data_IF_808118402196
#
_entry.id   IF_808118402196
#
_cell.length_a   1.000
_cell.length_b   1.000
_cell.length_c   1.000
_cell.angle_alpha   90.00
_cell.angle_beta   90.00
_cell.angle_gamma   90.00
#
_symmetry.space_group_name_H-M   'P 1'
#
loop_
_entity.id
_entity.type
_entity.pdbx_description
1 polymer ?
#
# COMPACT_ATOMS: atom_id res chain seq x y z
N UNK A 1 19.22 -22.95 1.88
CA UNK A 1 18.96 -22.15 1.10
C UNK A 1 19.01 -20.28 1.35
N UNK A 2 19.59 -19.65 0.71
CA UNK A 2 19.27 -18.27 0.86
C UNK A 2 18.63 -17.81 -0.07
N UNK A 3 17.37 -17.18 0.56
CA UNK A 3 16.48 -16.48 0.41
C UNK A 3 16.98 -15.36 -0.07
N UNK A 4 16.35 -15.09 -1.32
CA UNK A 4 17.23 -13.37 -2.19
C UNK A 4 16.04 -12.20 -1.16
N UNK A 5 16.69 -11.61 -0.57
CA UNK A 5 16.39 -10.50 0.78
C UNK A 5 16.03 -9.05 -0.33
N UNK A 6 15.19 -9.04 -1.00
CA UNK A 6 14.72 -7.73 -1.71
C UNK A 6 14.33 -6.44 -0.56
N UNK A 7 15.20 -5.32 -0.85
CA UNK A 7 15.06 -4.54 0.25
C UNK A 7 14.96 -2.94 -0.54
N UNK A 8 13.58 -2.70 -0.42
CA UNK A 8 13.02 -1.33 -1.20
C UNK A 8 12.88 -0.37 -0.12
N UNK A 9 12.69 0.94 -0.56
CA UNK A 9 12.83 2.20 0.42
C UNK A 9 11.39 3.07 -0.40
N UNK A 10 10.88 3.41 0.77
CA UNK A 10 9.91 4.46 -0.03
C UNK A 10 9.47 5.32 1.06
N UNK A 11 8.39 6.32 1.14
CA UNK A 11 7.77 6.99 1.90
C UNK A 11 6.21 6.77 1.38
N UNK A 12 5.65 7.80 2.90
CA UNK A 12 4.01 7.63 2.74
C UNK A 12 3.61 8.98 3.26
N UNK A 13 2.85 9.71 2.80
CA UNK A 13 2.31 10.76 2.93
C UNK A 13 0.96 10.98 2.70
N UNK A 14 0.42 11.72 4.15
CA UNK A 14 -1.07 11.74 4.02
C UNK A 14 -1.57 13.30 4.51
N UNK A 15 -2.29 13.33 3.90
CA UNK A 15 -3.19 14.87 4.48
C UNK A 15 -5.24 14.51 3.89
N UNK A 16 -5.47 14.25 5.16
CA UNK A 16 -7.05 14.11 4.99
C UNK A 16 -7.05 12.59 3.92
N UNK A 17 -8.16 13.03 2.99
CA UNK A 17 -7.93 12.24 1.84
C UNK A 17 -7.03 11.81 0.69
N UNK A 18 -5.78 13.07 0.90
CA UNK A 18 -4.62 13.43 -0.20
C UNK A 18 -3.93 12.67 0.14
N UNK A 19 -3.57 11.86 -0.44
CA UNK A 19 -2.02 10.51 0.08
C UNK A 19 -1.35 10.87 -1.51
N UNK A 20 0.05 10.66 -0.78
CA UNK A 20 0.91 10.22 -2.00
C UNK A 20 2.15 9.42 -1.16
N UNK A 21 2.54 8.12 -2.15
CA UNK A 21 3.07 7.57 -1.84
C UNK A 21 4.52 6.40 -2.65
N UNK A 22 5.08 6.21 -2.27
CA UNK A 22 5.88 5.71 -3.35
C UNK A 22 6.92 4.52 -2.32
N UNK A 23 6.44 3.44 -3.49
CA UNK A 23 7.18 1.95 -2.57
C UNK A 23 7.12 0.66 -3.59
N UNK A 24 8.28 0.25 -3.78
CA UNK A 24 8.95 -1.05 -4.69
C UNK A 24 8.79 -0.59 -6.62
N UNK A 25 8.69 0.60 -6.51
CA UNK A 25 8.55 1.27 -7.89
C UNK A 25 7.11 1.69 -8.17
N UNK A 26 6.71 1.26 -7.50
CA UNK A 26 5.15 2.15 -7.58
C UNK A 26 4.42 2.89 -6.41
N UNK A 27 4.31 4.38 -7.54
CA UNK A 27 3.91 5.66 -6.84
C UNK A 27 2.11 5.41 -7.06
N UNK A 28 1.81 6.06 -6.06
CA UNK A 28 0.38 6.53 -5.63
C UNK A 28 0.18 7.77 -5.13
N UNK A 29 -0.62 8.36 -5.86
CA UNK A 29 -1.05 10.10 -6.01
C UNK A 29 -2.45 9.96 -6.03
N UNK A 30 -3.28 10.74 -4.76
CA UNK A 30 -4.60 10.60 -4.67
C UNK A 30 -5.00 11.78 -4.13
N UNK A 31 -5.79 12.96 -5.00
CA UNK A 31 -6.46 14.12 -4.39
C UNK A 31 -8.40 13.74 -4.41
N UNK A 32 -8.49 14.77 -4.02
CA UNK A 32 -10.19 14.85 -4.19
C UNK A 32 -10.97 14.37 -5.28
N UNK A 33 -10.06 14.18 -6.40
CA UNK A 33 -11.02 13.76 -7.25
C UNK A 33 -10.38 12.16 -8.18
N UNK A 34 -9.31 12.29 -8.05
CA UNK A 34 -8.47 11.39 -8.86
C UNK A 34 -7.62 10.74 -7.89
N UNK A 35 -7.64 9.25 -8.00
CA UNK A 35 -6.20 8.46 -7.56
C UNK A 35 -5.67 8.05 -8.83
N UNK A 36 -4.04 7.80 -9.26
CA UNK A 36 -3.30 7.87 -10.53
C UNK A 36 -2.40 6.79 -9.44
N UNK A 37 -2.27 5.53 -9.85
CA UNK A 37 -1.22 4.41 -9.69
C UNK A 37 -0.36 4.57 -10.95
N UNK A 38 0.91 4.74 -10.81
CA UNK A 38 2.25 4.55 -11.57
C UNK A 38 2.98 3.27 -11.04
N UNK A 39 2.78 2.34 -12.03
CA UNK A 39 4.04 1.51 -11.89
C UNK A 39 5.59 1.62 -13.05
N UNK A 40 6.06 1.87 -12.44
CA UNK A 40 6.95 2.20 -13.11
C UNK A 40 7.94 0.77 -14.22
N UNK A 41 8.01 0.01 -13.22
CA UNK A 41 8.60 -1.28 -13.65
C UNK A 41 7.94 -1.98 -15.39
N UNK A 42 6.09 -1.70 -15.27
CA UNK A 42 5.82 -1.98 -16.19
C UNK A 42 5.28 -0.90 -17.07
N UNK A 43 5.59 0.36 -16.77
CA UNK A 43 5.07 1.48 -17.72
C UNK A 43 3.83 1.51 -17.58
N UNK A 44 3.18 1.44 -16.30
CA UNK A 44 1.67 1.57 -16.55
C UNK A 44 0.87 2.76 -15.88
N UNK A 45 0.34 3.34 -15.83
CA UNK A 45 -0.41 4.53 -15.25
C UNK A 45 -2.01 3.85 -15.14
N UNK A 46 -2.26 3.56 -14.03
CA UNK A 46 -3.53 3.35 -13.61
C UNK A 46 -4.75 4.37 -13.39
N UNK A 47 -5.12 5.20 -13.31
CA UNK A 47 -6.46 6.22 -13.51
C UNK A 47 -8.01 5.53 -12.20
N UNK A 48 -8.05 6.32 -11.35
CA UNK A 48 -8.85 5.77 -10.62
C UNK A 48 -9.80 6.29 -9.94
N UNK A 49 -11.03 6.87 -9.38
CA UNK A 49 -11.87 7.08 -9.02
C UNK A 49 -11.24 6.99 -7.23
N UNK A 50 -11.01 8.73 -6.84
CA UNK A 50 -10.31 8.66 -5.94
C UNK A 50 -11.15 7.56 -4.25
N UNK A 51 -10.43 7.07 -3.51
CA UNK A 51 -10.82 6.40 -2.76
C UNK A 51 -11.41 6.98 -1.64
N UNK A 52 -12.46 7.32 -1.31
CA UNK A 52 -13.09 7.56 -0.17
C UNK A 52 -12.94 6.57 1.28
N UNK A 53 -12.35 6.87 1.73
CA UNK A 53 -11.56 6.54 3.12
C UNK A 53 -13.18 5.99 4.15
N UNK A 54 -13.68 5.06 4.18
CA UNK A 54 -15.13 4.82 4.65
C UNK A 54 -14.13 5.43 6.22
N UNK A 55 -15.53 6.32 6.76
CA UNK A 55 -15.67 6.82 8.00
C UNK A 55 -15.54 6.33 9.09
N UNK A 56 -15.03 4.85 8.62
CA UNK A 56 -15.20 3.73 10.27
C UNK A 56 -14.54 2.98 10.10
N UNK A 57 -13.03 3.02 10.03
CA UNK A 57 -12.17 1.94 9.92
C UNK A 57 -12.63 1.07 11.05
N UNK A 58 -13.61 0.88 12.10
CA UNK A 58 -13.79 -0.34 13.27
C UNK A 58 -14.58 -1.02 11.97
N UNK A 59 -15.05 -0.81 11.46
CA UNK A 59 -15.81 -2.07 10.13
C UNK A 59 -15.03 -2.65 9.76
N UNK A 60 -13.98 -2.25 9.15
CA UNK A 60 -12.81 -2.83 8.63
C UNK A 60 -11.78 -3.84 9.27
N UNK A 61 -11.79 -2.87 10.54
CA UNK A 61 -11.16 -3.70 11.49
C UNK A 61 -12.02 -5.38 11.83
N UNK A 62 -13.33 -4.82 12.40
CA UNK A 62 -13.87 -6.19 12.41
C UNK A 62 -14.43 -7.12 11.46
N UNK A 63 -14.49 -6.41 10.26
CA UNK A 63 -14.42 -7.38 8.78
C UNK A 63 -13.20 -8.19 8.47
N UNK A 64 -11.97 -7.70 9.24
CA UNK A 64 -10.78 -8.25 9.05
C UNK A 64 -10.46 -9.58 10.25
N UNK A 65 -11.30 -9.09 10.92
CA UNK A 65 -10.58 -9.89 12.64
C UNK A 65 -11.18 -11.39 12.53
N UNK A 66 -13.03 -11.30 11.93
CA UNK A 66 -13.96 -12.48 11.51
C UNK A 66 -13.27 -13.42 10.74
N UNK A 67 -11.64 -12.78 10.00
CA UNK A 67 -11.35 -14.02 8.81
C UNK A 67 -10.33 -14.62 9.65
N UNK A 68 -10.27 -14.08 10.88
CA UNK A 68 -8.58 -14.83 11.92
C UNK A 68 -9.59 -15.86 12.51
N UNK A 69 -8.24 -17.03 12.70
CA UNK A 69 -8.96 -17.91 13.35
C UNK A 69 -7.92 -17.92 14.81
N UNK A 70 -6.71 -16.92 14.49
CA UNK A 70 -6.57 -16.77 15.97
C UNK A 70 -5.75 -15.04 15.97
N UNK A 71 -6.26 -14.34 16.88
CA UNK A 71 -5.87 -13.28 17.37
C UNK A 71 -4.95 -13.16 19.14
N UNK A 72 -3.82 -12.62 18.69
CA UNK A 72 -3.05 -12.56 20.12
C UNK A 72 -2.31 -11.16 19.70
N UNK A 73 -2.63 -10.31 21.41
CA UNK A 73 -2.16 -8.94 21.31
C UNK A 73 -1.64 -9.14 22.79
N UNK A 74 -0.37 -8.88 22.33
CA UNK A 74 1.23 -8.63 23.34
C UNK A 74 1.03 -6.94 24.06
N UNK A 75 0.75 -6.76 24.74
CA UNK A 75 0.95 -5.18 25.30
C UNK A 75 1.91 -5.29 26.26
N UNK A 76 3.11 -4.71 26.12
CA UNK A 76 4.17 -4.29 26.94
C UNK A 76 4.81 -2.67 27.38
N UNK A 77 3.55 -2.46 27.52
CA UNK A 77 3.67 -0.50 27.99
C UNK A 77 3.67 -0.27 26.76
N UNK A 78 4.66 1.01 26.00
CA UNK A 78 5.29 1.30 25.07
C UNK A 78 5.16 0.93 24.32
N UNK A 79 5.81 -0.36 23.89
CA UNK A 79 5.43 -1.46 22.87
C UNK A 79 4.62 -2.62 22.61
N UNK A 80 3.35 -2.69 21.75
CA UNK A 80 2.28 -3.66 21.64
C UNK A 80 2.58 -3.89 20.40
N UNK A 81 2.37 -5.38 20.52
CA UNK A 81 2.72 -6.85 19.34
C UNK A 81 0.73 -7.37 19.41
N UNK A 82 0.28 -7.35 17.99
CA UNK A 82 -0.59 -7.85 16.89
C UNK A 82 -0.52 -8.49 16.15
N UNK A 83 -0.53 -10.05 16.56
CA UNK A 83 -1.02 -11.02 15.74
C UNK A 83 -2.11 -11.88 15.19
N UNK A 84 -2.19 -11.99 13.58
CA UNK A 84 -3.30 -12.25 13.01
C UNK A 84 -3.03 -13.69 12.40
N UNK A 85 -3.97 -14.48 12.89
CA UNK A 85 -3.40 -15.93 11.67
C UNK A 85 -4.94 -15.85 11.36
N UNK A 86 -4.85 -15.87 9.88
CA UNK A 86 -6.04 -16.17 9.16
C UNK A 86 -6.49 -17.75 8.61
N UNK A 87 -7.68 -17.76 8.51
CA UNK A 87 -8.51 -19.05 8.55
C UNK A 87 -8.20 -19.94 6.69
N UNK A 88 -7.34 -20.82 6.69
CA UNK A 88 -7.57 -21.39 5.32
C UNK A 88 -6.44 -21.00 4.40
N UNK A 89 -6.29 -21.26 3.19
CA UNK A 89 -5.92 -20.73 2.21
C UNK A 89 -6.47 -19.70 1.12
N UNK A 90 -8.20 -19.25 1.60
CA UNK A 90 -8.83 -18.48 0.71
C UNK A 90 -8.34 -16.78 1.30
N UNK A 91 -8.00 -16.55 2.16
CA UNK A 91 -7.42 -15.80 2.35
C UNK A 91 -5.73 -15.26 1.67
N UNK A 92 -5.77 -14.29 1.13
CA UNK A 92 -3.90 -14.46 0.76
C UNK A 92 -2.86 -13.99 1.54
N UNK A 93 -3.34 -13.97 3.01
CA UNK A 93 -1.62 -13.75 4.06
C UNK A 93 -2.51 -14.90 4.67
N UNK A 94 -1.29 -15.78 5.11
CA UNK A 94 -1.40 -16.85 6.34
C UNK A 94 -1.57 -16.18 7.57
N UNK A 95 -0.85 -15.49 8.16
CA UNK A 95 -0.70 -14.56 9.21
C UNK A 95 -0.07 -13.02 8.76
N UNK A 96 -0.57 -12.26 9.78
CA UNK A 96 0.11 -10.89 9.36
C UNK A 96 0.52 -10.52 11.20
N UNK A 97 1.83 -9.57 11.84
CA UNK A 97 2.18 -9.00 12.94
C UNK A 97 1.64 -7.86 12.39
N UNK A 98 1.70 -6.18 13.40
CA UNK A 98 2.08 -5.60 13.43
C UNK A 98 2.19 -5.03 14.83
N UNK A 99 3.48 -4.55 14.56
CA UNK A 99 4.32 -3.75 15.78
C UNK A 99 3.79 -2.35 15.98
N UNK A 100 3.62 -1.85 17.32
CA UNK A 100 3.37 -0.64 17.41
C UNK A 100 4.34 -0.08 18.77
N UNK A 101 5.07 1.04 18.61
CA UNK A 101 5.60 1.72 19.38
C UNK A 101 5.68 3.34 19.68
N UNK A 102 5.13 3.65 20.59
CA UNK A 102 4.84 4.44 21.27
C UNK A 102 3.54 5.27 20.57
N UNK A 103 2.66 4.30 20.41
CA UNK A 103 1.49 4.44 19.93
C UNK A 103 1.15 4.71 18.29
N UNK A 104 2.96 4.24 17.29
CA UNK A 104 2.85 4.47 16.23
C UNK A 104 3.25 3.12 15.35
N UNK A 105 2.84 2.47 14.46
CA UNK A 105 3.24 1.46 13.62
C UNK A 105 4.69 1.72 13.35
N UNK A 106 5.23 0.56 13.92
CA UNK A 106 6.33 0.42 13.57
C UNK A 106 6.57 -0.40 12.74
N UNK A 107 6.18 -1.88 12.61
CA UNK A 107 6.52 -2.92 12.05
C UNK A 107 5.06 -3.59 11.39
N UNK A 108 4.94 -3.83 10.08
CA UNK A 108 3.89 -4.73 9.64
C UNK A 108 4.52 -5.40 8.60
N UNK A 109 4.55 -7.29 9.34
CA UNK A 109 4.68 -8.27 8.51
C UNK A 109 3.77 -9.33 7.89
N UNK A 110 3.89 -9.79 6.80
CA UNK A 110 2.92 -10.36 6.12
C UNK A 110 3.36 -11.81 5.51
N UNK A 111 2.83 -12.96 5.92
CA UNK A 111 3.18 -14.24 5.78
C UNK A 111 1.86 -14.07 4.60
N UNK A 112 2.53 -14.61 3.38
CA UNK A 112 1.41 -15.16 2.31
C UNK A 112 1.00 -16.78 2.37
N UNK A 113 -0.18 -16.90 1.55
CA UNK A 113 -0.32 -18.35 1.62
C UNK A 113 0.02 -18.86 0.34
N UNK A 114 -0.04 -17.84 -0.88
CA UNK A 114 0.16 -18.48 -2.31
C UNK A 114 1.62 -18.58 -2.11
N UNK A 115 2.30 -19.82 -2.74
CA UNK A 115 3.66 -20.21 -2.99
C UNK A 115 4.03 -19.50 -4.12
N UNK A 116 4.92 -19.26 -4.58
CA UNK A 116 5.82 -18.63 -5.83
C UNK A 116 7.09 -19.46 -5.45
N UNK A 117 7.72 -19.60 -7.27
CA UNK A 117 8.94 -20.53 -7.32
C UNK A 117 9.61 -19.18 -7.51
N UNK A 118 10.89 -18.91 -6.61
CA UNK A 118 12.29 -18.37 -6.97
C UNK A 118 13.01 -18.61 -8.44
N UNK A 119 13.81 -17.80 -8.48
CA UNK A 119 15.19 -17.75 -9.26
C UNK A 119 15.68 -18.98 -9.98
N UNK A 120 15.37 -19.99 -8.45
CA UNK A 120 15.97 -21.36 -8.30
C UNK A 120 15.75 -22.40 -8.04
N UNK A 121 14.23 -22.32 -8.81
CA UNK A 121 12.95 -22.93 -9.03
C UNK A 121 12.64 -24.11 -7.74
N UNK A 122 13.14 -23.01 -7.04
CA UNK A 122 12.04 -23.63 -5.27
C UNK A 122 11.16 -23.14 -5.03
N UNK A 123 9.81 -23.70 -4.30
CA UNK A 123 8.81 -22.74 -4.23
C UNK A 123 8.97 -22.68 -2.88
N UNK A 124 8.70 -21.22 -2.57
CA UNK A 124 8.87 -20.58 -1.32
C UNK A 124 7.13 -19.56 -0.76
N UNK A 125 7.19 -19.71 0.33
CA UNK A 125 5.95 -18.96 0.66
C UNK A 125 6.42 -17.59 0.57
N UNK A 126 6.40 -16.30 0.10
CA UNK A 126 6.81 -14.83 0.27
C UNK A 126 6.69 -14.35 1.68
N UNK A 127 7.69 -13.77 1.86
CA UNK A 127 7.03 -13.02 3.31
C UNK A 127 7.35 -11.56 3.25
N UNK A 128 6.65 -10.51 3.30
CA UNK A 128 6.77 -9.37 3.45
C UNK A 128 6.88 -8.32 4.74
N UNK A 129 7.78 -7.95 5.04
CA UNK A 129 8.16 -7.19 5.75
C UNK A 129 7.96 -5.25 6.12
N UNK A 130 7.63 -4.49 6.57
CA UNK A 130 7.45 -2.97 6.12
C UNK A 130 7.88 -2.85 7.63
N UNK A 131 8.89 -1.94 7.46
CA UNK A 131 9.41 -0.65 8.80
C UNK A 131 9.40 0.25 8.38
N UNK A 132 8.40 1.17 9.49
CA UNK A 132 8.11 2.61 9.71
C UNK A 132 9.11 3.09 10.29
N UNK A 133 9.34 4.37 9.90
CA UNK A 133 10.35 5.40 10.56
C UNK A 133 10.11 7.03 10.19
N UNK A 134 10.89 7.70 11.17
CA UNK A 134 10.82 8.91 10.43
C UNK A 134 9.67 9.97 10.00
N UNK A 135 8.72 9.23 11.20
CA UNK A 135 7.56 9.76 11.24
C UNK A 135 7.09 11.42 11.50
N UNK A 136 6.63 12.37 10.53
CA UNK A 136 6.52 13.65 10.60
C UNK A 136 4.86 13.91 11.19
N UNK A 137 4.81 14.56 11.99
CA UNK A 137 3.02 15.05 12.40
C UNK A 137 2.99 16.25 12.24
N UNK A 138 1.74 16.53 11.69
CA UNK A 138 1.64 18.44 11.43
C UNK A 138 2.50 18.66 10.10
N UNK A 139 2.80 18.32 9.70
CA UNK A 139 3.48 18.90 8.36
C UNK A 139 2.97 19.14 7.71
N UNK A 140 3.50 20.77 7.04
CA UNK A 140 2.42 21.08 5.99
C UNK A 140 2.83 20.73 5.06
N UNK A 141 1.89 20.17 3.93
CA UNK A 141 2.35 19.89 2.65
C UNK A 141 1.59 20.90 1.41
N UNK A 142 2.53 21.15 0.73
CA UNK A 142 1.81 22.01 -0.53
C UNK A 142 1.10 21.26 -1.29
N UNK A 143 -0.48 22.24 -2.16
CA UNK A 143 -0.89 21.37 -3.41
C UNK A 143 -0.74 20.32 -4.08
N UNK A 144 0.77 20.83 -4.69
CA UNK A 144 1.69 20.35 -5.15
C UNK A 144 1.95 18.71 -5.34
N UNK A 145 2.24 18.44 -4.50
CA UNK A 145 2.27 17.03 -3.46
C UNK A 145 1.43 15.89 -4.07
N UNK A 146 0.35 16.65 -4.19
CA UNK A 146 -0.79 15.94 -4.12
C UNK A 146 -1.42 15.98 -5.66
N UNK A 147 -0.78 16.18 -6.36
CA UNK A 147 -1.00 17.06 -7.64
C UNK A 147 -1.16 15.63 -8.83
N UNK A 148 -1.82 15.25 -9.28
CA UNK A 148 -1.88 14.41 -10.35
C UNK A 148 -1.66 14.97 -12.02
N UNK A 149 -1.52 16.05 -12.26
CA UNK A 149 -1.51 16.83 -13.40
C UNK A 149 -0.18 16.62 -13.72
N UNK A 150 1.01 16.49 -13.14
CA UNK A 150 2.19 16.32 -13.70
C UNK A 150 2.00 15.14 -13.91
N UNK A 151 1.22 13.97 -14.25
CA UNK A 151 1.45 12.52 -14.16
C UNK A 151 0.45 12.31 -15.79
N UNK A 152 -0.63 13.05 -15.60
CA UNK A 152 -1.79 12.65 -16.29
C UNK A 152 -2.71 14.34 -17.12
N UNK A 153 -2.92 14.32 -18.31
CA UNK A 153 -3.73 15.48 -18.66
C UNK A 153 -4.94 14.91 -18.98
N UNK A 154 -5.76 15.94 -19.02
CA UNK A 154 -7.35 15.49 -19.20
C UNK A 154 -7.02 16.49 -20.62
N UNK A 155 -7.24 15.67 -22.09
CA UNK A 155 -7.68 16.24 -23.77
C UNK A 155 -8.33 15.52 -23.92
N UNK A 156 -9.11 16.71 -24.88
CA UNK A 156 -10.23 16.19 -25.27
C UNK A 156 -10.87 14.86 -24.74
N UNK A 157 -11.48 15.30 -23.70
CA UNK A 157 -12.38 14.18 -22.70
C UNK A 157 -11.92 13.15 -22.45
N UNK A 158 -10.12 12.55 -22.99
CA UNK A 158 -9.54 11.55 -22.54
C UNK A 158 -8.19 12.15 -21.63
N UNK A 159 -8.14 10.79 -21.41
CA UNK A 159 -6.97 10.82 -19.57
C UNK A 159 -5.60 10.74 -21.06
N UNK A 160 -5.14 11.25 -21.08
CA UNK A 160 -3.32 11.53 -21.59
C UNK A 160 -2.08 11.21 -20.76
N UNK A 161 -0.84 10.54 -20.80
CA UNK A 161 0.06 10.80 -19.95
C UNK A 161 0.74 11.94 -20.60
N UNK A 162 0.96 13.07 -19.29
CA UNK A 162 2.03 14.40 -19.60
C UNK A 162 3.26 13.43 -20.09
N UNK A 163 3.82 14.70 -20.65
CA UNK A 163 5.45 14.62 -21.36
C UNK A 163 6.09 14.24 -20.69
N UNK A 164 6.53 13.96 -19.27
CA UNK A 164 7.55 12.96 -18.35
C UNK A 164 6.86 11.61 -18.49
N UNK A 165 5.92 11.23 -18.93
CA UNK A 165 5.64 9.69 -19.02
C UNK A 165 4.85 9.55 -20.36
N UNK A 166 5.06 9.45 -21.28
CA UNK A 166 4.76 10.00 -23.02
C UNK A 166 4.93 7.93 -23.33
N UNK A 167 6.08 7.45 -22.42
CA UNK A 167 6.31 6.08 -22.45
C UNK A 167 5.29 5.39 -22.09
N UNK A 168 4.48 5.81 -21.31
CA UNK A 168 3.66 4.95 -20.62
C UNK A 168 1.91 4.59 -20.77
N UNK A 169 1.75 3.38 -20.46
CA UNK A 169 0.00 3.60 -21.48
C UNK A 169 -1.00 3.99 -20.07
N UNK A 170 -1.93 4.43 -20.41
CA UNK A 170 -2.81 4.35 -19.42
C UNK A 170 -4.04 3.74 -19.51
N UNK A 171 -4.34 3.27 -18.18
CA UNK A 171 -5.46 1.92 -17.77
C UNK A 171 -6.63 2.60 -17.15
N UNK A 172 -7.55 3.72 -18.04
CA UNK A 172 -8.81 4.62 -17.35
C UNK A 172 -9.56 3.37 -16.64
N UNK A 173 -9.83 3.39 -15.21
CA UNK A 173 -11.04 2.38 -14.27
C UNK A 173 -11.89 2.98 -13.32
N UNK A 174 -11.71 4.44 -13.81
CA UNK A 174 -12.72 5.10 -13.65
C UNK A 174 -14.15 4.95 -13.75
N UNK A 175 -14.85 3.94 -12.89
CA UNK A 175 -16.35 4.00 -13.21
C UNK A 175 -17.13 5.49 -13.77
N UNK A 176 -17.98 5.04 -14.96
CA UNK A 176 -18.89 6.12 -15.57
C UNK A 176 -19.83 6.25 -15.01
#
# INVERSE_FOLDING_TARGET
AQTADETYTGYYRRNKLKEHSVLMGIETIQNEQTKVVIDTNSKIIMVNNPIQVVNNPGIEIIAALKLCSSVRVIDKGAESTIELVFQGNEYPLAKMLIAIVDHRLAVLEMWHNEAVTDDNGEIIKPRTKISYSNYQENKKFSAKEFSTGHVVELKNSAIIPAEAYSLYRIMDLRSN
#
